data_IF_573207302276
#
_entry.id   IF_573207302276
#
_cell.length_a   1.000
_cell.length_b   1.000
_cell.length_c   1.000
_cell.angle_alpha   90.00
_cell.angle_beta   90.00
_cell.angle_gamma   90.00
#
_symmetry.space_group_name_H-M   'P 1'
#
loop_
_entity.id
_entity.type
_entity.pdbx_description
1 polymer ?
#
# COMPACT_ATOMS: atom_id res chain seq x y z
N UNK A 1 -26.64 12.18 1.77
CA UNK A 1 -25.48 12.15 2.48
C UNK A 1 -24.31 11.49 1.69
N UNK A 2 -23.71 12.78 1.07
CA UNK A 2 -22.30 12.54 -0.06
C UNK A 2 -22.09 11.62 -0.15
N UNK A 3 -21.41 11.04 -1.06
CA UNK A 3 -20.21 10.41 -0.69
C UNK A 3 -18.94 10.93 -1.14
N UNK A 4 -18.44 11.68 -0.47
CA UNK A 4 -17.09 12.44 -0.84
C UNK A 4 -16.19 11.12 -1.28
N UNK A 5 -16.24 11.28 -2.95
CA UNK A 5 -15.40 9.82 -2.82
C UNK A 5 -14.08 10.00 -3.02
N UNK A 6 -13.45 8.78 -2.35
CA UNK A 6 -12.57 8.29 -2.45
C UNK A 6 -11.60 9.08 -3.84
N UNK A 7 -10.78 10.24 -3.73
CA UNK A 7 -10.06 10.00 -5.10
C UNK A 7 -9.15 9.77 -5.30
N UNK A 8 -8.63 8.97 -6.26
CA UNK A 8 -7.96 7.91 -6.75
C UNK A 8 -7.28 8.54 -7.80
N UNK A 9 -5.58 8.60 -7.90
CA UNK A 9 -5.12 8.35 -6.82
C UNK A 9 -5.08 9.44 -5.49
N UNK A 10 -4.45 8.82 -4.40
CA UNK A 10 -4.46 9.62 -3.14
C UNK A 10 -3.93 11.03 -3.26
N UNK A 11 -4.42 12.14 -2.66
CA UNK A 11 -4.25 13.29 -2.59
C UNK A 11 -2.28 13.83 -2.41
N UNK A 12 -1.68 12.90 -1.38
CA UNK A 12 -0.25 12.89 -1.15
C UNK A 12 0.79 12.47 -2.96
N UNK A 13 -0.36 11.81 -3.49
CA UNK A 13 0.61 11.12 -5.03
C UNK A 13 0.64 12.07 -5.99
N UNK A 14 -0.67 13.06 -6.17
CA UNK A 14 -1.17 13.98 -7.06
C UNK A 14 0.07 15.29 -6.44
N UNK A 15 -0.20 15.36 -5.69
CA UNK A 15 1.13 16.46 -5.16
C UNK A 15 2.46 15.84 -5.11
N UNK A 16 2.86 14.73 -5.19
CA UNK A 16 4.42 14.42 -5.40
C UNK A 16 4.66 14.17 -6.78
N UNK A 17 3.62 14.08 -7.43
CA UNK A 17 3.83 13.59 -9.44
C UNK A 17 3.89 15.54 -9.69
N UNK A 18 3.06 16.21 -9.19
CA UNK A 18 3.38 17.74 -9.11
C UNK A 18 4.36 18.59 -8.99
N UNK A 19 4.78 18.18 -8.39
CA UNK A 19 6.05 18.62 -7.54
C UNK A 19 7.23 17.77 -8.38
N UNK A 20 7.45 17.15 -8.59
CA UNK A 20 8.14 16.14 -9.34
C UNK A 20 8.68 16.77 -11.10
N UNK A 21 7.41 17.08 -11.27
CA UNK A 21 7.05 18.07 -12.53
C UNK A 21 7.70 19.00 -12.45
N UNK A 22 7.47 19.97 -11.89
CA UNK A 22 7.48 21.45 -11.46
C UNK A 22 9.32 21.56 -11.34
N UNK A 23 9.62 20.78 -10.73
CA UNK A 23 11.37 20.81 -10.52
C UNK A 23 12.08 19.64 -11.53
N UNK A 24 11.36 19.34 -12.69
CA UNK A 24 12.44 18.12 -13.32
C UNK A 24 12.66 16.43 -12.65
N UNK A 25 12.13 16.63 -11.91
CA UNK A 25 12.82 15.05 -11.43
C UNK A 25 12.31 13.82 -11.81
N UNK A 26 13.38 13.04 -11.88
CA UNK A 26 12.66 11.75 -12.56
C UNK A 26 11.81 11.28 -11.68
N UNK A 27 10.70 10.81 -12.18
CA UNK A 27 9.42 9.51 -11.20
C UNK A 27 9.33 8.09 -11.77
N UNK A 28 9.37 7.35 -11.07
CA UNK A 28 9.96 5.90 -11.09
C UNK A 28 8.31 5.42 -10.42
N UNK A 29 7.55 4.15 -10.92
CA UNK A 29 6.42 3.40 -10.43
C UNK A 29 7.60 2.57 -9.19
N UNK A 30 7.08 2.87 -8.26
CA UNK A 30 7.64 1.84 -7.50
C UNK A 30 6.53 0.52 -6.70
N UNK A 31 5.36 -0.05 -7.10
CA UNK A 31 4.45 -0.97 -6.72
C UNK A 31 4.69 -1.78 -7.74
N UNK A 32 3.83 -3.05 -7.78
CA UNK A 32 4.17 -4.13 -8.49
C UNK A 32 2.98 -3.22 -10.24
N UNK A 33 2.90 -3.74 -10.91
CA UNK A 33 2.52 -3.42 -12.16
C UNK A 33 0.79 -4.29 -11.76
N UNK A 34 0.20 -3.70 -12.44
CA UNK A 34 -1.71 -4.10 -11.97
C UNK A 34 -1.70 -5.31 -12.46
N UNK A 35 -1.14 -6.27 -14.06
CA UNK A 35 -1.08 -7.42 -13.91
C UNK A 35 -0.38 -8.56 -13.14
N UNK A 36 0.73 -7.90 -12.24
CA UNK A 36 1.98 -8.51 -11.20
C UNK A 36 1.04 -8.94 -10.22
N UNK A 37 0.46 -7.68 -10.24
CA UNK A 37 -0.65 -7.45 -8.70
C UNK A 37 -1.52 -8.39 -8.84
N UNK A 38 -2.15 -8.62 -9.96
CA UNK A 38 -3.84 -9.07 -10.53
C UNK A 38 -3.24 -10.54 -10.27
N UNK A 39 -1.88 -11.15 -10.76
CA UNK A 39 -1.61 -12.62 -10.72
C UNK A 39 -0.83 -12.69 -9.11
N UNK A 40 -0.24 -12.21 -8.68
CA UNK A 40 -0.39 -12.40 -7.16
C UNK A 40 -1.36 -12.46 -6.31
N UNK A 41 -2.29 -11.13 -6.18
CA UNK A 41 -4.12 -11.48 -6.11
C UNK A 41 -4.60 -12.84 -5.91
N UNK A 42 -4.90 -13.22 -7.15
CA UNK A 42 -5.53 -14.22 -7.58
C UNK A 42 -4.79 -15.74 -7.32
N UNK A 43 -3.67 -15.73 -7.19
CA UNK A 43 -2.61 -16.83 -6.53
C UNK A 43 -3.12 -17.21 -5.00
N UNK A 44 -3.04 -15.71 -3.97
CA UNK A 44 -2.99 -15.27 -3.12
C UNK A 44 -4.25 -15.86 -2.13
N UNK A 45 -5.23 -15.56 -2.75
CA UNK A 45 -6.43 -15.05 -2.35
C UNK A 45 -7.28 -15.77 -3.15
N UNK A 46 -7.97 -16.80 -1.52
CA UNK A 46 -8.53 -17.85 -2.30
C UNK A 46 -10.51 -17.31 -2.32
N UNK A 47 -11.40 -17.59 -3.05
CA UNK A 47 -12.26 -17.17 -2.94
C UNK A 47 -12.92 -17.01 -1.47
N UNK A 48 -12.77 -17.96 -0.50
CA UNK A 48 -13.35 -18.15 0.47
C UNK A 48 -12.77 -17.06 1.67
N UNK A 49 -11.22 -16.37 1.09
CA UNK A 49 -10.91 -15.51 2.22
C UNK A 49 -11.52 -14.39 1.68
N UNK A 50 -11.69 -14.40 0.17
CA UNK A 50 -12.63 -13.35 -0.43
C UNK A 50 -13.99 -12.71 0.47
N UNK A 51 -14.93 -14.15 0.75
CA UNK A 51 -16.15 -13.85 1.08
C UNK A 51 -15.85 -13.51 2.83
N UNK A 52 -14.54 -14.05 3.63
CA UNK A 52 -14.12 -13.44 4.89
C UNK A 52 -13.93 -12.44 4.74
N UNK A 53 -13.16 -11.49 3.87
CA UNK A 53 -13.12 -10.08 3.43
C UNK A 53 -14.35 -9.38 3.68
N UNK A 54 -15.19 -9.73 3.04
CA UNK A 54 -16.80 -8.61 2.72
C UNK A 54 -17.26 -9.28 4.47
N UNK A 55 -17.15 -10.27 5.11
CA UNK A 55 -17.71 -10.34 6.43
C UNK A 55 -16.99 -9.79 7.01
N UNK A 56 -15.53 -9.31 7.25
CA UNK A 56 -15.04 -8.73 8.31
C UNK A 56 -15.19 -6.76 7.89
N UNK A 57 -14.88 -6.72 6.97
CA UNK A 57 -15.59 -5.19 6.41
C UNK A 57 -16.84 -5.21 6.94
N UNK A 58 -18.00 -5.81 6.43
CA UNK A 58 -19.17 -5.80 7.32
C UNK A 58 -19.29 -5.39 8.91
N UNK A 59 -18.14 -6.62 9.71
CA UNK A 59 -18.38 -6.30 10.61
C UNK A 59 -17.84 -5.12 11.58
N UNK A 60 -16.43 -4.52 10.83
CA UNK A 60 -16.11 -3.66 10.91
C UNK A 60 -16.42 -1.91 10.62
N UNK A 61 -17.59 -2.14 10.01
CA UNK A 61 -18.69 -1.26 9.47
C UNK A 61 -19.72 -1.05 10.62
N UNK A 62 -19.81 -2.03 11.18
CA UNK A 62 -21.19 -2.28 12.79
C UNK A 62 -20.65 -2.15 13.89
N UNK A 63 -19.43 -2.41 13.56
CA UNK A 63 -18.89 -1.92 15.43
C UNK A 63 -18.34 -0.29 15.24
N UNK A 64 -17.86 0.07 14.34
CA UNK A 64 -17.21 1.30 14.42
C UNK A 64 -15.64 0.82 14.47
N UNK A 65 -15.17 1.52 14.22
CA UNK A 65 -13.51 1.54 14.01
C UNK A 65 -12.70 2.35 15.45
N UNK A 66 -12.35 1.74 16.30
CA UNK A 66 -11.33 3.00 17.61
C UNK A 66 -10.39 3.65 17.06
N UNK A 67 -10.11 3.91 15.98
CA UNK A 67 -9.12 4.79 15.41
C UNK A 67 -9.79 6.27 15.16
N UNK A 68 -9.17 6.91 16.14
CA UNK A 68 -9.61 8.58 15.80
C UNK A 68 -8.70 9.12 15.11
N UNK A 69 -8.08 9.28 14.50
CA UNK A 69 -7.64 10.02 13.15
C UNK A 69 -7.41 8.79 11.91
N UNK A 70 -7.47 9.01 10.44
CA UNK A 70 -7.30 8.66 9.44
C UNK A 70 -6.71 8.05 8.97
N UNK A 71 -4.92 8.35 9.58
CA UNK A 71 -3.81 7.21 9.91
C UNK A 71 -4.26 6.14 10.61
N UNK A 72 -4.12 6.30 12.10
CA UNK A 72 -4.92 5.27 12.62
C UNK A 72 -5.94 4.19 11.83
N UNK A 73 -7.03 4.40 11.74
CA UNK A 73 -8.06 4.02 10.93
C UNK A 73 -7.42 2.99 9.23
N UNK A 74 -6.19 3.68 8.51
CA UNK A 74 -5.79 3.22 7.90
C UNK A 74 -4.75 1.96 8.42
N UNK A 75 -4.14 1.74 9.07
CA UNK A 75 -3.18 0.92 9.77
C UNK A 75 -4.13 0.16 10.63
N UNK A 76 -5.33 -0.03 11.51
CA UNK A 76 -6.42 -0.91 11.88
C UNK A 76 -6.88 -1.66 10.27
N UNK A 77 -7.39 -0.92 9.74
CA UNK A 77 -7.99 -1.73 8.48
C UNK A 77 -6.94 -2.46 7.82
N UNK A 78 -5.92 -2.53 7.71
CA UNK A 78 -4.72 -2.89 7.26
C UNK A 78 -4.31 -4.48 8.27
N UNK A 79 -4.22 -3.91 9.07
CA UNK A 79 -4.02 -4.77 10.64
C UNK A 79 -4.95 -6.00 10.17
N UNK A 80 -6.57 -6.01 10.14
CA UNK A 80 -7.45 -6.36 10.16
C UNK A 80 -7.51 -7.04 8.74
N UNK A 81 -7.24 -6.67 7.93
CA UNK A 81 -7.47 -7.31 6.71
C UNK A 81 -6.09 -8.59 6.51
N UNK A 82 -4.86 -8.38 7.02
CA UNK A 82 -3.89 -8.71 6.97
C UNK A 82 -3.78 -10.24 7.63
N UNK A 83 -5.16 -10.13 8.74
CA UNK A 83 -5.25 -11.49 9.54
C UNK A 83 -5.85 -12.80 8.53
N UNK A 84 -5.97 -11.91 7.00
CA UNK A 84 -6.54 -13.04 6.02
C UNK A 84 -4.80 -13.96 5.41
N UNK A 85 -4.67 -15.11 5.82
CA UNK A 85 -2.90 -15.25 5.48
C UNK A 85 -3.01 -14.71 3.70
N UNK A 86 -3.88 -14.84 2.41
CA UNK A 86 -3.76 -14.66 1.31
C UNK A 86 -3.32 -13.06 1.23
N UNK A 87 -4.17 -12.21 1.77
CA UNK A 87 -4.13 -10.82 1.70
C UNK A 87 -3.01 -10.12 2.52
N UNK A 88 -2.45 -11.06 3.42
CA UNK A 88 -1.11 -10.96 3.96
C UNK A 88 0.60 -11.33 3.08
N UNK A 89 0.31 -11.82 2.53
CA UNK A 89 0.87 -12.67 1.07
C UNK A 89 1.24 -11.47 0.09
N UNK A 90 -0.30 -11.17 -0.50
CA UNK A 90 -0.48 -9.87 -1.38
C UNK A 90 0.76 -8.44 -0.76
N UNK A 91 0.17 -8.08 0.56
CA UNK A 91 0.84 -6.90 0.79
C UNK A 91 2.20 -7.46 1.12
N UNK A 92 2.73 -8.50 1.60
CA UNK A 92 4.30 -8.88 2.00
C UNK A 92 4.66 -8.73 0.47
N UNK A 93 4.24 -9.84 -0.70
CA UNK A 93 5.00 -9.13 -1.65
C UNK A 93 4.98 -8.09 -2.41
N UNK A 94 4.04 -7.20 -2.42
CA UNK A 94 3.89 -5.86 -3.06
C UNK A 94 5.55 -4.94 -1.87
N UNK A 95 5.14 -4.76 -0.81
CA UNK A 95 6.69 -4.75 -0.17
C UNK A 95 7.65 -4.70 -0.27
N UNK A 96 8.13 -6.38 -0.90
CA UNK A 96 9.27 -6.64 -1.42
C UNK A 96 9.51 -6.13 -2.29
N UNK A 97 8.63 -6.10 -3.42
CA UNK A 97 8.58 -5.39 -4.97
C UNK A 97 9.25 -4.21 -5.02
N UNK A 98 8.80 -3.19 -3.70
CA UNK A 98 8.89 -1.98 -3.25
C UNK A 98 10.08 -1.43 -2.81
N UNK A 99 10.71 -2.42 -1.92
CA UNK A 99 12.35 -2.53 -1.12
C UNK A 99 13.27 -2.92 -2.42
N UNK A 100 13.03 -3.98 -3.23
CA UNK A 100 13.60 -4.12 -4.73
C UNK A 100 14.07 -3.03 -5.22
N UNK A 101 13.09 -2.64 -5.39
CA UNK A 101 13.05 -1.03 -6.58
C UNK A 101 14.11 -0.21 -5.70
N UNK A 102 13.37 0.30 -4.86
CA UNK A 102 14.25 1.00 -4.04
C UNK A 102 15.61 1.00 -4.27
N UNK A 103 16.30 -0.16 -3.76
CA UNK A 103 17.53 -0.42 -3.46
C UNK A 103 17.78 -0.11 -5.05
N UNK A 104 17.75 -0.75 -6.06
CA UNK A 104 17.96 -0.51 -7.16
C UNK A 104 17.64 1.07 -8.01
N UNK A 105 17.13 1.94 -7.14
CA UNK A 105 16.93 3.18 -7.61
C UNK A 105 18.87 3.72 -6.25
N UNK A 106 18.44 3.51 -5.25
CA UNK A 106 19.69 3.94 -4.43
C UNK A 106 20.88 3.60 -4.86
N UNK A 107 20.92 2.46 -5.41
CA UNK A 107 22.48 2.12 -6.48
C UNK A 107 22.74 2.95 -7.49
N UNK A 108 21.58 3.57 -8.00
CA UNK A 108 22.26 3.95 -9.23
C UNK A 108 22.02 6.34 -9.00
N UNK A 109 21.30 6.60 -7.84
CA UNK A 109 21.31 8.08 -7.72
C UNK A 109 21.74 8.05 -6.18
N UNK A 110 21.89 9.33 -5.85
CA UNK A 110 22.43 9.85 -4.44
C UNK A 110 21.35 10.28 -4.13
N UNK A 111 20.31 10.55 -4.10
CA UNK A 111 18.89 10.87 -3.00
C UNK A 111 18.08 10.24 -3.91
N UNK A 112 17.13 9.45 -3.16
CA UNK A 112 15.64 9.28 -3.58
C UNK A 112 14.63 9.46 -2.76
N UNK A 113 13.59 9.59 -3.01
CA UNK A 113 12.42 10.24 -2.14
C UNK A 113 11.20 9.35 -2.39
N UNK A 114 10.66 7.86 -1.68
CA UNK A 114 9.91 7.46 -1.83
C UNK A 114 8.60 7.64 -1.22
N UNK A 115 7.49 7.77 -2.25
CA UNK A 115 5.81 7.86 -1.38
C UNK A 115 5.87 6.61 -1.27
N UNK A 116 4.98 6.32 -0.58
CA UNK A 116 4.23 4.96 -0.13
C UNK A 116 3.41 5.26 0.91
N UNK A 117 2.26 4.18 1.26
CA UNK A 117 1.20 4.12 1.41
C UNK A 117 1.43 3.83 3.03
N UNK A 118 0.96 4.74 4.16
CA UNK A 118 1.10 4.28 5.41
C UNK A 118 1.16 2.41 5.94
N UNK A 119 0.51 1.84 5.34
CA UNK A 119 0.57 1.22 6.25
C UNK A 119 1.49 0.11 5.34
N UNK A 120 2.14 0.13 4.26
CA UNK A 120 3.35 -0.18 3.75
C UNK A 120 4.69 0.16 4.11
N UNK A 121 4.84 1.10 4.62
CA UNK A 121 6.34 1.76 5.34
C UNK A 121 7.32 1.20 5.62
N UNK A 122 6.69 0.08 7.46
CA UNK A 122 7.12 -0.82 8.25
C UNK A 122 7.90 -1.80 7.24
N UNK A 123 7.14 -2.17 6.60
CA UNK A 123 7.25 -3.85 6.10
C UNK A 123 8.51 -3.47 4.64
N UNK A 124 8.46 -2.29 4.34
CA UNK A 124 9.26 -1.68 2.92
C UNK A 124 10.61 -1.72 3.95
N UNK A 125 10.29 -0.79 4.96
CA UNK A 125 11.34 -0.37 5.97
C UNK A 125 12.92 -1.95 6.28
N UNK A 126 11.81 -2.66 7.15
CA UNK A 126 12.65 -3.58 7.75
C UNK A 126 13.26 -4.90 6.33
N UNK A 127 12.35 -4.47 5.02
CA UNK A 127 13.10 -5.25 3.96
C UNK A 127 14.45 -4.86 3.70
N UNK A 128 14.80 -3.21 3.79
CA UNK A 128 16.23 -2.15 3.39
C UNK A 128 17.22 -2.94 4.18
N UNK A 129 18.51 -2.67 3.74
CA UNK A 129 19.57 -2.49 4.20
C UNK A 129 19.77 -2.10 5.76
N UNK A 130 19.94 -2.20 6.90
CA UNK A 130 20.12 -1.24 8.25
C UNK A 130 21.17 -0.64 7.48
N UNK A 131 21.63 0.47 7.77
CA UNK A 131 22.75 1.37 7.76
C UNK A 131 23.60 1.22 8.81
#
# INVERSE_FOLDING_TARGET
AGKDGVRLPPPAFHRALALADADNVPVEALDLPEEEFTTLFTESVSTWQWFRCDRLEKRLRKRGLEAGTPQELALEMDRHLCTLSGYAAVEHGREAEMARRLREACAERQRVLAVIELPRVAGVVDLLPQA
#
